data_IF_313161705029
#
_entry.id   IF_313161705029
#
_cell.length_a   1.000
_cell.length_b   1.000
_cell.length_c   1.000
_cell.angle_alpha   90.00
_cell.angle_beta   90.00
_cell.angle_gamma   90.00
#
_symmetry.space_group_name_H-M   'P 1'
#
loop_
_entity.id
_entity.type
_entity.pdbx_description
1 polymer ?
#
# COMPACT_ATOMS: atom_id res chain seq x y z
N UNK A 1 -9.62 14.00 -7.29
CA UNK A 1 -8.61 14.69 -8.03
C UNK A 1 -8.45 15.46 -9.01
N UNK A 2 -7.65 15.47 -8.97
CA UNK A 2 -6.96 17.15 -10.02
C UNK A 2 -6.61 16.61 -11.58
N UNK A 3 -7.49 17.02 -12.72
CA UNK A 3 -7.36 15.82 -13.51
C UNK A 3 -7.02 14.69 -13.40
N UNK A 4 -7.76 14.02 -13.30
CA UNK A 4 -7.56 12.78 -12.37
C UNK A 4 -6.52 12.03 -11.75
N UNK A 5 -5.58 13.05 -11.55
CA UNK A 5 -4.48 12.90 -10.72
C UNK A 5 -4.76 13.17 -9.08
N UNK A 6 -3.92 12.00 -7.98
CA UNK A 6 -4.16 11.98 -6.91
C UNK A 6 -3.76 13.39 -6.68
N UNK A 7 -4.30 14.68 -5.54
CA UNK A 7 -3.90 15.68 -5.09
C UNK A 7 -2.45 15.63 -4.31
N UNK A 8 -2.57 15.12 -3.96
CA UNK A 8 -1.57 14.16 -2.00
C UNK A 8 -2.00 12.98 -1.95
N UNK A 9 -0.63 12.48 -1.10
CA UNK A 9 -0.68 10.90 -0.42
C UNK A 9 -0.51 11.83 0.53
N UNK A 10 -1.39 10.57 1.81
CA UNK A 10 -0.51 10.80 3.37
C UNK A 10 -0.86 9.15 4.14
N UNK A 11 0.09 9.19 4.63
CA UNK A 11 0.22 7.83 5.71
C UNK A 11 1.44 7.58 6.91
N UNK A 12 0.01 7.09 7.62
CA UNK A 12 1.16 7.17 9.28
C UNK A 12 1.46 5.74 10.00
N UNK A 13 2.35 5.63 10.51
CA UNK A 13 2.68 4.07 11.20
C UNK A 13 1.46 4.25 12.34
N UNK A 14 1.33 2.98 12.48
CA UNK A 14 0.39 2.87 13.89
C UNK A 14 1.24 3.17 14.87
N UNK A 15 0.77 3.91 16.51
CA UNK A 15 2.28 3.26 17.61
C UNK A 15 1.56 1.88 17.91
N UNK A 16 2.40 1.47 19.28
CA UNK A 16 2.51 0.19 19.82
C UNK A 16 1.36 -0.40 20.05
N UNK A 17 0.62 0.95 20.42
CA UNK A 17 -0.99 0.40 21.42
C UNK A 17 -2.00 0.68 20.31
N UNK A 18 -1.64 1.28 18.91
CA UNK A 18 -2.65 1.04 17.69
C UNK A 18 -2.58 -0.01 17.07
N UNK A 19 -1.31 -0.66 16.97
CA UNK A 19 -1.00 -2.19 16.39
C UNK A 19 -1.97 -3.54 16.88
N UNK A 20 -2.32 -3.06 18.06
CA UNK A 20 -3.28 -3.86 18.85
C UNK A 20 -4.79 -3.94 18.38
N UNK A 21 -5.34 -2.44 17.79
CA UNK A 21 -6.52 -1.87 17.48
C UNK A 21 -7.48 -3.45 16.31
N UNK A 22 -8.99 -3.21 16.81
CA UNK A 22 -9.93 -4.27 15.82
C UNK A 22 -9.30 -3.79 13.91
N UNK A 23 -9.27 -4.57 13.07
CA UNK A 23 -8.92 -3.88 11.45
C UNK A 23 -10.05 -3.25 11.65
N UNK A 24 -11.03 -2.73 11.30
CA UNK A 24 -12.45 -1.71 11.39
C UNK A 24 -11.86 -0.33 12.48
N UNK A 25 -11.72 -0.85 13.48
CA UNK A 25 -10.78 0.75 14.20
C UNK A 25 -9.43 1.30 13.45
N UNK A 26 -8.85 0.58 12.99
CA UNK A 26 -7.46 0.71 12.21
C UNK A 26 -8.14 1.82 10.89
N UNK A 27 -8.55 1.19 10.26
CA UNK A 27 -9.37 2.01 9.11
C UNK A 27 -9.87 3.29 9.30
N UNK A 28 -10.62 3.61 10.61
CA UNK A 28 -11.51 3.73 11.06
C UNK A 28 -10.33 5.24 11.52
N UNK A 29 -9.38 4.76 12.00
CA UNK A 29 -8.42 5.64 12.74
C UNK A 29 -7.32 6.61 11.15
N UNK A 30 -7.43 5.58 10.20
CA UNK A 30 -7.05 5.84 9.08
C UNK A 30 -7.57 7.10 8.73
N UNK A 31 -8.75 7.11 8.56
CA UNK A 31 -9.64 8.31 8.06
C UNK A 31 -9.61 9.27 8.53
N UNK A 32 -9.40 9.14 10.02
CA UNK A 32 -9.48 10.60 11.36
C UNK A 32 -8.73 11.09 11.01
N UNK A 33 -6.97 10.15 10.86
CA UNK A 33 -5.87 10.68 10.43
C UNK A 33 -5.71 11.18 8.96
N UNK A 34 -6.08 11.19 8.22
CA UNK A 34 -6.19 11.74 7.11
C UNK A 34 -7.37 13.09 6.95
N UNK A 35 -8.14 12.97 7.40
CA UNK A 35 -9.41 14.23 7.65
C UNK A 35 -8.43 15.44 8.14
N UNK A 36 -8.27 14.62 9.63
CA UNK A 36 -7.10 15.71 10.54
C UNK A 36 -5.58 16.53 9.66
N UNK A 37 -4.93 15.29 8.71
CA UNK A 37 -3.80 16.28 7.46
C UNK A 37 -4.60 17.56 6.34
N UNK A 38 -5.76 16.94 6.15
CA UNK A 38 -6.15 17.60 5.49
C UNK A 38 -7.37 18.42 5.39
N UNK A 39 -7.32 19.16 6.69
CA UNK A 39 -8.62 19.51 7.12
C UNK A 39 -8.71 20.97 6.39
N UNK A 40 -8.18 21.64 6.12
CA UNK A 40 -7.60 23.04 5.34
C UNK A 40 -8.43 22.83 3.45
N UNK A 41 -8.56 21.72 3.27
CA UNK A 41 -9.08 21.19 1.86
C UNK A 41 -10.23 21.00 1.86
N UNK A 42 -10.47 20.16 3.34
CA UNK A 42 -12.30 19.38 3.26
C UNK A 42 -12.99 19.87 3.90
N UNK A 43 -12.55 20.61 4.77
CA UNK A 43 -13.57 21.47 5.88
C UNK A 43 -14.46 22.09 4.59
N UNK A 44 -15.76 22.34 5.14
CA UNK A 44 -16.57 23.13 4.04
C UNK A 44 -17.60 22.67 2.53
N UNK A 45 -16.80 21.25 2.22
CA UNK A 45 -16.89 20.59 1.03
C UNK A 45 -17.55 19.58 1.21
N UNK A 46 -18.35 19.20 0.39
CA UNK A 46 -19.15 17.83 0.13
C UNK A 46 -17.55 16.77 -0.42
N UNK A 47 -17.66 15.52 -0.07
CA UNK A 47 -16.76 14.55 -0.51
C UNK A 47 -16.61 12.97 -0.22
N UNK A 48 -15.82 12.09 -0.80
CA UNK A 48 -16.13 11.00 -0.60
C UNK A 48 -15.00 10.07 -0.14
N UNK A 49 -15.22 9.39 1.09
CA UNK A 49 -14.14 9.10 1.72
C UNK A 49 -14.19 6.84 1.29
N UNK A 50 -13.33 6.18 0.40
CA UNK A 50 -13.25 5.20 0.10
C UNK A 50 -12.74 4.17 1.14
N UNK A 51 -13.11 2.99 1.33
CA UNK A 51 -12.91 2.47 2.60
C UNK A 51 -12.63 1.19 1.73
N UNK A 52 -11.63 0.08 2.14
CA UNK A 52 -11.84 -0.84 1.87
C UNK A 52 -12.49 -2.40 2.89
N UNK A 53 -13.34 -1.84 3.72
CA UNK A 53 -13.58 -2.81 4.95
C UNK A 53 -15.19 -2.05 4.58
N UNK A 54 -15.97 -2.81 4.77
CA UNK A 54 -17.30 -2.19 5.02
C UNK A 54 -17.79 -1.97 6.13
N UNK A 55 -17.16 -2.33 7.43
CA UNK A 55 -17.50 -2.84 8.27
C UNK A 55 -16.64 -1.27 9.08
N UNK A 56 -15.96 -0.39 8.90
CA UNK A 56 -15.80 0.99 8.84
C UNK A 56 -16.82 1.77 9.35
N UNK A 57 -17.86 1.82 8.24
CA UNK A 57 -19.20 2.27 8.29
C UNK A 57 -20.10 2.16 9.26
N UNK A 58 -20.19 0.58 9.87
CA UNK A 58 -20.90 0.46 10.99
C UNK A 58 -20.44 0.85 12.47
N UNK A 59 -19.46 1.56 12.48
CA UNK A 59 -18.80 2.36 13.12
C UNK A 59 -18.83 4.02 13.82
N UNK A 60 -19.70 4.49 12.31
CA UNK A 60 -20.23 5.73 12.37
C UNK A 60 -21.82 5.83 12.99
N UNK A 61 -22.36 4.71 13.05
CA UNK A 61 -24.12 4.38 13.18
C UNK A 61 -24.17 3.36 14.38
N UNK A 62 -23.05 2.95 15.19
CA UNK A 62 -23.33 1.98 15.88
C UNK A 62 -24.08 2.67 17.22
N UNK A 63 -24.79 2.11 18.43
CA UNK A 63 -25.40 3.11 19.02
C UNK A 63 -24.76 2.98 20.79
N UNK A 64 -23.65 2.39 20.48
CA UNK A 64 -22.67 1.96 21.73
C UNK A 64 -21.42 1.97 21.49
N UNK A 65 -20.65 3.38 21.77
CA UNK A 65 -19.54 3.87 21.28
C UNK A 65 -18.62 3.94 22.42
N UNK A 66 -17.00 3.41 22.46
CA UNK A 66 -15.63 3.48 23.64
C UNK A 66 -15.84 4.97 23.42
N UNK A 67 -15.37 5.31 24.24
CA UNK A 67 -14.23 6.42 25.09
C UNK A 67 -13.93 7.27 23.66
N UNK A 68 -12.95 6.25 22.91
CA UNK A 68 -11.95 6.55 21.44
C UNK A 68 -12.67 6.73 20.47
N UNK A 69 -13.87 5.87 20.41
CA UNK A 69 -14.74 5.88 19.17
C UNK A 69 -15.55 6.92 19.17
N UNK A 70 -16.07 7.42 20.53
CA UNK A 70 -16.93 8.56 20.60
C UNK A 70 -15.92 10.38 20.40
N UNK A 71 -14.42 10.30 20.61
CA UNK A 71 -13.65 11.28 20.03
C UNK A 71 -13.78 11.28 18.89
N UNK A 72 -13.36 9.86 17.93
CA UNK A 72 -13.07 10.03 16.52
C UNK A 72 -14.41 10.69 15.83
N UNK A 73 -15.69 10.15 16.44
CA UNK A 73 -17.20 10.73 15.75
C UNK A 73 -17.11 11.94 16.14
N UNK A 74 -16.84 12.61 17.22
CA UNK A 74 -16.72 14.58 17.47
C UNK A 74 -15.99 14.69 16.07
N UNK A 75 -14.64 14.61 15.85
CA UNK A 75 -14.41 14.88 14.78
C UNK A 75 -14.76 14.53 13.26
N UNK A 76 -15.26 13.49 13.06
CA UNK A 76 -15.48 13.31 11.51
C UNK A 76 -17.05 13.96 11.06
N UNK A 77 -17.60 14.73 12.48
CA UNK A 77 -18.41 15.32 12.44
C UNK A 77 -18.90 16.27 12.02
N UNK A 78 -17.34 17.38 12.07
CA UNK A 78 -16.90 18.48 11.24
C UNK A 78 -16.92 18.43 9.92
N UNK A 79 -17.25 17.21 9.26
CA UNK A 79 -16.70 16.61 7.77
C UNK A 79 -18.16 16.63 7.20
N UNK A 80 -18.76 17.19 5.77
CA UNK A 80 -19.50 16.22 5.17
C UNK A 80 -18.94 15.65 4.07
N UNK A 81 -19.06 14.20 4.56
CA UNK A 81 -18.91 13.10 3.74
C UNK A 81 -20.12 12.06 3.84
N UNK A 82 -19.32 10.76 2.54
CA UNK A 82 -20.05 9.73 2.59
C UNK A 82 -18.99 8.64 2.45
N UNK A 83 -19.46 7.46 3.48
CA UNK A 83 -18.25 6.61 3.06
C UNK A 83 -18.69 5.37 1.99
N UNK A 84 -17.83 5.12 1.24
CA UNK A 84 -18.38 4.30 0.16
C UNK A 84 -16.98 2.86 0.35
N UNK A 85 -17.76 2.01 -0.07
CA UNK A 85 -16.97 0.58 -0.13
C UNK A 85 -16.37 0.36 -1.05
N UNK A 86 -15.29 0.51 -1.34
CA UNK A 86 -14.15 -0.04 -2.52
C UNK A 86 -13.21 -1.26 -2.67
N UNK A 87 -13.93 -2.15 -2.69
CA UNK A 87 -13.12 -3.17 -2.32
C UNK A 87 -10.97 -3.39 -2.79
N UNK A 88 -10.96 -3.89 -1.93
CA UNK A 88 -9.16 -3.85 -1.83
C UNK A 88 -8.84 -4.18 -2.88
N UNK A 89 -9.15 -5.64 -4.09
CA UNK A 89 -8.57 -5.00 -5.72
C UNK A 89 -8.74 -3.96 -6.16
N UNK A 90 -9.69 -3.29 -5.87
CA UNK A 90 -9.70 -1.49 -6.73
C UNK A 90 -8.80 -0.93 -5.90
N UNK A 91 -8.52 -0.88 -4.64
CA UNK A 91 -7.90 0.36 -3.70
C UNK A 91 -6.73 -0.24 -3.69
N UNK A 92 -5.61 -0.40 -4.91
CA UNK A 92 -4.39 -0.68 -4.92
C UNK A 92 -3.27 0.54 -4.31
N UNK A 93 -3.58 1.72 -4.26
CA UNK A 93 -2.56 3.48 -4.06
C UNK A 93 -2.66 3.15 -2.29
N UNK A 94 -4.04 2.92 -1.21
CA UNK A 94 -3.87 3.17 -0.52
C UNK A 94 -2.92 2.27 0.49
N UNK A 95 -4.10 0.46 -0.33
CA UNK A 95 -3.34 -0.53 0.23
C UNK A 95 -1.71 -0.80 -0.28
N UNK A 96 -1.25 -0.05 -0.86
CA UNK A 96 0.52 -0.11 -1.14
C UNK A 96 1.09 1.08 -0.41
N UNK A 97 0.42 1.82 0.48
CA UNK A 97 0.92 3.08 1.45
C UNK A 97 0.81 2.86 2.98
N UNK A 98 -0.62 1.61 3.13
CA UNK A 98 -0.25 1.41 4.51
C UNK A 98 0.56 -0.52 4.55
N UNK A 99 0.66 -0.95 3.52
CA UNK A 99 1.73 -1.90 3.87
C UNK A 99 3.21 -1.86 3.49
N UNK A 100 3.90 -2.28 4.31
CA UNK A 100 5.04 -1.86 4.69
C UNK A 100 6.00 -1.44 3.10
N UNK A 101 6.83 -0.69 3.02
CA UNK A 101 7.30 -0.22 1.72
C UNK A 101 7.80 -1.49 0.99
N UNK A 102 8.74 -2.24 1.64
CA UNK A 102 9.31 -3.64 1.81
C UNK A 102 8.51 -4.32 0.84
N UNK A 103 7.28 -4.44 0.92
CA UNK A 103 6.10 -5.52 0.14
C UNK A 103 5.46 -4.33 -1.40
N UNK A 104 5.86 -2.75 -1.08
CA UNK A 104 5.25 -1.84 -2.44
C UNK A 104 6.11 -1.63 -3.54
N UNK A 105 7.43 -1.99 -3.26
CA UNK A 105 8.43 -2.18 -4.28
C UNK A 105 8.02 -4.07 -5.15
N UNK A 106 7.15 -4.81 -4.63
CA UNK A 106 6.92 -6.26 -5.00
C UNK A 106 5.68 -6.19 -5.92
N UNK A 107 5.09 -5.21 -5.61
CA UNK A 107 3.37 -5.17 -6.22
C UNK A 107 3.17 -4.79 -7.54
N UNK A 108 4.16 -4.02 -8.45
CA UNK A 108 3.82 -3.65 -9.83
C UNK A 108 5.87 -4.13 -10.80
N UNK A 109 5.22 -4.90 -11.38
CA UNK A 109 5.61 -5.52 -11.92
C UNK A 109 4.89 -5.80 -13.21
N UNK A 110 4.73 -4.82 -14.15
CA UNK A 110 3.86 -5.01 -15.40
C UNK A 110 4.31 -6.75 -16.12
N UNK A 111 3.31 -7.49 -16.44
CA UNK A 111 3.45 -8.80 -17.28
C UNK A 111 4.55 -8.14 -18.00
N UNK A 112 5.39 -9.08 -18.55
CA UNK A 112 6.48 -9.08 -19.32
C UNK A 112 6.22 -8.58 -20.75
N UNK A 113 5.13 -8.37 -20.88
CA UNK A 113 4.68 -8.58 -22.74
C UNK A 113 4.15 -7.00 -23.30
N UNK A 114 4.90 -5.94 -22.56
CA UNK A 114 4.48 -4.55 -22.97
C UNK A 114 5.29 -3.46 -23.21
N UNK A 115 6.50 -3.54 -22.88
CA UNK A 115 7.52 -2.41 -23.15
C UNK A 115 9.05 -3.14 -23.26
N UNK A 116 9.77 -2.36 -24.43
CA UNK A 116 10.98 -1.92 -24.89
C UNK A 116 12.04 -1.77 -23.69
N UNK A 117 11.39 -1.25 -22.34
CA UNK A 117 12.09 -1.15 -21.34
C UNK A 117 12.62 -2.11 -20.10
N UNK A 118 11.60 -3.39 -20.44
CA UNK A 118 12.29 -4.13 -19.34
C UNK A 118 13.65 -5.18 -19.55
N UNK A 119 14.58 -4.90 -20.80
CA UNK A 119 16.05 -5.35 -20.70
C UNK A 119 16.85 -4.92 -19.91
N UNK A 120 16.54 -3.45 -20.06
CA UNK A 120 17.94 -2.97 -19.16
C UNK A 120 17.39 -2.60 -17.40
N UNK A 121 16.10 -2.85 -17.06
CA UNK A 121 15.86 -3.43 -15.44
C UNK A 121 16.26 -4.77 -15.40
N UNK A 122 15.83 -5.83 -16.18
CA UNK A 122 16.00 -7.16 -16.27
C UNK A 122 17.80 -7.21 -15.64
N UNK A 123 18.55 -6.85 -16.66
CA UNK A 123 20.02 -6.47 -16.09
C UNK A 123 20.17 -5.87 -14.64
N UNK A 124 19.88 -4.68 -14.54
CA UNK A 124 20.41 -4.01 -12.94
C UNK A 124 19.31 -4.74 -11.94
N UNK A 125 18.65 -5.49 -12.26
CA UNK A 125 18.02 -6.31 -11.20
C UNK A 125 19.08 -7.98 -10.97
N UNK A 126 19.35 -8.32 -11.79
CA UNK A 126 20.63 -9.44 -12.49
C UNK A 126 21.52 -9.07 -11.35
N UNK A 127 22.64 -7.53 -11.48
CA UNK A 127 23.46 -7.27 -11.24
C UNK A 127 23.30 -6.71 -9.40
N UNK A 128 22.47 -6.65 -9.15
CA UNK A 128 21.74 -6.14 -8.12
C UNK A 128 21.78 -7.21 -7.45
N UNK A 129 20.90 -8.56 -7.76
CA UNK A 129 20.72 -9.40 -7.04
C UNK A 129 21.71 -10.47 -5.75
N UNK A 130 23.40 -10.08 -6.86
CA UNK A 130 24.50 -10.33 -5.79
C UNK A 130 24.81 -9.57 -4.87
N UNK A 131 24.39 -8.59 -4.75
CA UNK A 131 24.35 -7.66 -3.82
C UNK A 131 23.82 -7.80 -2.45
N UNK A 132 22.12 -8.44 -2.98
CA UNK A 132 21.09 -8.36 -1.47
C UNK A 132 21.32 -10.01 -0.77
N UNK A 133 21.84 -10.07 0.32
CA UNK A 133 21.73 -10.95 0.95
C UNK A 133 20.19 -11.66 1.41
N UNK A 134 19.70 -10.40 1.44
CA UNK A 134 18.10 -11.52 1.81
C UNK A 134 17.43 -12.20 0.65
N UNK A 135 18.04 -11.47 -0.44
CA UNK A 135 17.46 -12.58 -1.98
C UNK A 135 17.79 -13.46 -2.03
N UNK A 136 19.45 -13.81 -1.91
CA UNK A 136 20.50 -14.94 -1.82
C UNK A 136 19.64 -15.67 -0.76
N UNK A 137 19.38 -15.52 0.75
CA UNK A 137 18.93 -16.30 1.39
C UNK A 137 17.71 -16.76 0.88
N UNK A 138 16.49 -16.04 0.45
CA UNK A 138 15.17 -16.62 -0.45
C UNK A 138 15.55 -17.49 -1.49
N UNK A 139 16.36 -17.15 -2.56
CA UNK A 139 16.85 -17.94 -3.80
C UNK A 139 17.26 -19.57 -2.96
N UNK A 140 18.34 -19.46 -1.97
CA UNK A 140 18.66 -20.94 -1.14
C UNK A 140 17.62 -21.82 -0.63
N UNK A 141 16.79 -20.85 -0.19
CA UNK A 141 14.89 -21.33 0.60
C UNK A 141 14.25 -21.66 -0.52
N UNK A 142 13.83 -21.60 -1.74
CA UNK A 142 13.64 -21.81 -2.85
C UNK A 142 13.82 -23.10 -3.67
N UNK A 143 15.55 -23.04 -3.67
CA UNK A 143 16.67 -23.96 -4.12
C UNK A 143 15.92 -25.29 -3.20
N UNK A 144 16.35 -25.37 -2.03
CA UNK A 144 15.90 -26.06 -0.62
C UNK A 144 14.46 -26.45 -0.85
N UNK A 145 13.27 -26.28 -1.62
CA UNK A 145 12.15 -26.53 -1.85
C UNK A 145 11.20 -26.19 -0.64
N UNK A 146 11.57 -25.10 0.72
CA UNK A 146 10.85 -24.51 1.22
C UNK A 146 10.26 -23.61 1.23
N UNK A 147 10.28 -23.31 0.36
CA UNK A 147 9.33 -21.75 0.05
C UNK A 147 8.11 -21.73 -1.51
N UNK A 148 6.91 -22.36 -1.31
CA UNK A 148 5.94 -22.40 -2.38
C UNK A 148 5.40 -21.33 -2.86
N UNK A 149 6.14 -20.03 -2.53
CA UNK A 149 5.10 -18.85 -2.73
C UNK A 149 6.31 -18.12 -3.62
N UNK A 150 7.81 -18.79 -4.27
CA UNK A 150 8.65 -18.11 -4.95
C UNK A 150 9.29 -19.31 -5.95
N UNK A 151 9.34 -18.49 -7.06
CA UNK A 151 10.30 -19.91 -7.96
C UNK A 151 11.40 -18.77 -8.71
N UNK A 152 12.21 -19.22 -9.49
CA UNK A 152 13.06 -18.77 -10.48
C UNK A 152 12.62 -18.64 -11.76
N UNK A 153 12.58 -17.89 -12.60
CA UNK A 153 12.48 -17.76 -13.96
C UNK A 153 13.26 -16.79 -14.39
N UNK A 154 13.81 -17.28 -15.67
CA UNK A 154 15.23 -16.19 -16.38
C UNK A 154 15.98 -16.04 -15.57
N UNK A 155 16.49 -16.32 -14.48
CA UNK A 155 17.55 -16.14 -13.55
C UNK A 155 16.73 -14.85 -12.33
N UNK A 156 15.32 -14.64 -12.69
CA UNK A 156 15.15 -13.86 -11.70
C UNK A 156 14.23 -14.65 -10.52
N UNK A 157 14.15 -14.13 -9.38
CA UNK A 157 13.27 -14.32 -8.26
C UNK A 157 11.74 -13.88 -8.88
N UNK A 158 10.56 -15.30 -8.97
CA UNK A 158 9.82 -14.80 -9.00
C UNK A 158 8.58 -14.86 -7.86
N UNK A 159 7.36 -14.15 -7.78
CA UNK A 159 6.62 -14.18 -6.67
C UNK A 159 5.10 -13.90 -7.00
N UNK A 160 4.02 -14.70 -6.19
CA UNK A 160 2.60 -14.93 -6.52
C UNK A 160 1.97 -13.74 -8.04
N UNK A 161 2.24 -14.39 -8.71
CA UNK A 161 1.60 -14.03 -9.78
C UNK A 161 2.83 -13.68 -10.66
N UNK A 162 2.57 -12.95 -12.14
CA UNK A 162 3.60 -12.34 -12.79
C UNK A 162 4.79 -11.36 -12.67
N UNK A 163 5.12 -11.65 -10.87
CA UNK A 163 5.74 -10.39 -10.30
C UNK A 163 7.22 -10.86 -9.94
N UNK A 164 8.15 -10.04 -10.34
CA UNK A 164 9.58 -10.26 -10.18
C UNK A 164 9.95 -9.42 -8.64
N UNK A 165 11.05 -9.85 -8.09
CA UNK A 165 11.50 -9.67 -6.66
C UNK A 165 12.39 -8.58 -7.24
N UNK A 166 12.52 -6.95 -6.68
CA UNK A 166 13.32 -6.41 -6.78
C UNK A 166 14.32 -6.41 -5.61
N UNK A 167 15.48 -6.17 -5.89
CA UNK A 167 16.40 -6.26 -4.90
C UNK A 167 16.56 -5.02 -4.26
N UNK A 168 16.72 -5.08 -3.08
CA UNK A 168 17.03 -3.91 -1.69
C UNK A 168 18.14 -3.49 -2.14
N UNK A 169 19.50 -4.17 -2.71
CA UNK A 169 20.39 -3.59 -3.21
C UNK A 169 20.52 -2.46 -4.07
N UNK A 170 21.13 -1.51 -4.26
CA UNK A 170 21.29 -0.14 -4.65
C UNK A 170 19.92 0.69 -4.85
N UNK A 171 19.91 1.65 -5.89
CA UNK A 171 18.98 2.62 -5.87
C UNK A 171 17.69 2.20 -7.10
N UNK A 172 17.74 1.05 -7.74
CA UNK A 172 16.63 0.61 -8.45
C UNK A 172 15.31 0.91 -7.82
N UNK A 173 14.98 0.08 -6.51
CA UNK A 173 13.42 0.40 -6.00
C UNK A 173 13.21 1.80 -6.15
N UNK A 174 14.36 3.04 -5.72
CA UNK A 174 14.24 4.55 -5.96
C UNK A 174 13.66 4.78 -7.48
N UNK A 175 14.39 4.40 -8.14
CA UNK A 175 14.36 4.52 -9.87
C UNK A 175 12.78 4.35 -10.71
N UNK A 176 12.78 2.94 -9.85
CA UNK A 176 11.05 2.43 -10.20
C UNK A 176 10.43 2.88 -9.45
N UNK A 177 10.72 3.63 -8.32
CA UNK A 177 9.59 4.19 -7.49
C UNK A 177 8.86 5.52 -8.43
N UNK A 178 10.56 6.44 -8.79
CA UNK A 178 10.52 7.92 -9.72
C UNK A 178 9.38 7.81 -10.70
N UNK A 179 10.42 6.45 -11.47
CA UNK A 179 9.47 6.39 -13.05
C UNK A 179 7.87 6.17 -12.65
N UNK A 180 7.51 5.35 -11.99
CA UNK A 180 6.15 4.87 -11.42
C UNK A 180 5.22 6.00 -11.09
N UNK A 181 5.75 7.39 -10.90
CA UNK A 181 5.30 8.59 -9.75
C UNK A 181 5.36 9.57 -10.62
N UNK A 182 5.94 9.07 -11.99
CA UNK A 182 6.07 10.63 -12.86
C UNK A 182 5.56 10.61 -14.52
N UNK A 183 5.23 9.28 -14.70
CA UNK A 183 4.33 9.03 -15.60
C UNK A 183 2.49 8.81 -15.30
#
# INVERSE_FOLDING_TARGET
>A
MQEGHPVAFESRKLSGAETRYATQEKELLAVVHCLRAWRHYLLGSKFVVKVDNTTASHILTQPKLSARQARWQEHLAEFDFYLEHKAGKKNHVADALSRRADLAALRRITPMSASRVTNDIHELIIENMKKDPQMMAIMKMVESGQLKTFWIENEVLMTKGPRMYVPRAGELRQKLLRECHDT
#
